data_IF_580004564028
#
_entry.id   IF_580004564028
#
_cell.length_a   1.000
_cell.length_b   1.000
_cell.length_c   1.000
_cell.angle_alpha   90.00
_cell.angle_beta   90.00
_cell.angle_gamma   90.00
#
_symmetry.space_group_name_H-M   'P 1'
#
loop_
_entity.id
_entity.type
_entity.pdbx_description
1 polymer ?
#
# COMPACT_ATOMS: atom_id res chain seq x y z
N UNK A 1 1.98 -22.59 1.20
CA UNK A 1 1.26 -21.77 2.10
C UNK A 1 0.34 -20.98 1.18
N UNK A 2 -1.06 -21.37 0.80
CA UNK A 2 -1.69 -20.43 0.04
C UNK A 2 -2.48 -19.43 0.83
N UNK A 3 -2.08 -18.08 0.64
CA UNK A 3 -2.73 -17.34 1.55
C UNK A 3 -4.01 -17.09 0.85
N UNK A 4 -4.43 -17.47 1.66
CA UNK A 4 -6.62 -16.65 2.06
C UNK A 4 -6.44 -15.79 1.22
N UNK A 5 -6.91 -15.22 -0.10
CA UNK A 5 -7.96 -14.14 -0.30
C UNK A 5 -8.83 -13.99 0.74
N UNK A 6 -8.91 -12.87 0.95
CA UNK A 6 -9.86 -12.66 2.11
C UNK A 6 -11.44 -12.55 1.03
N UNK A 7 -12.35 -13.06 1.75
CA UNK A 7 -13.85 -13.73 0.83
C UNK A 7 -14.50 -12.62 0.79
N UNK A 8 -15.36 -12.51 -0.79
CA UNK A 8 -16.44 -11.93 -0.86
C UNK A 8 -17.13 -11.30 -0.03
N UNK A 9 -17.62 -12.18 1.15
CA UNK A 9 -18.50 -12.17 2.41
C UNK A 9 -17.84 -11.28 2.94
N UNK A 10 -16.57 -11.05 3.53
CA UNK A 10 -15.79 -9.93 4.21
C UNK A 10 -15.66 -8.35 3.55
N UNK A 11 -16.43 -8.40 2.44
CA UNK A 11 -16.61 -6.90 1.39
C UNK A 11 -16.39 -5.68 2.29
N UNK A 12 -15.77 -4.82 2.48
CA UNK A 12 -16.05 -3.56 3.24
C UNK A 12 -15.23 -3.62 4.82
N UNK A 13 -15.58 -4.78 5.32
CA UNK A 13 -15.15 -5.18 6.66
C UNK A 13 -13.93 -4.73 7.20
N UNK A 14 -13.26 -4.35 8.23
CA UNK A 14 -12.06 -3.65 8.98
C UNK A 14 -10.94 -4.61 8.66
N UNK A 15 -11.00 -5.72 8.81
CA UNK A 15 -10.12 -6.78 8.91
C UNK A 15 -9.79 -7.14 7.30
N UNK A 16 -10.91 -7.14 6.30
CA UNK A 16 -10.45 -7.21 4.82
C UNK A 16 -10.01 -5.86 4.03
N UNK A 17 -10.28 -4.55 4.31
CA UNK A 17 -9.83 -3.37 4.16
C UNK A 17 -7.76 -3.34 4.59
N UNK A 18 -7.62 -4.13 6.09
CA UNK A 18 -6.22 -3.78 6.34
C UNK A 18 -5.66 -5.01 5.26
N UNK A 19 -6.59 -6.39 4.93
CA UNK A 19 -5.62 -7.49 4.28
C UNK A 19 -5.40 -7.04 2.50
N UNK A 20 -6.31 -5.54 2.59
CA UNK A 20 -6.18 -5.12 0.47
C UNK A 20 -5.27 -4.15 1.58
N UNK A 21 -4.68 -3.47 2.25
CA UNK A 21 -3.71 -2.16 2.47
C UNK A 21 -2.52 -2.50 2.36
N UNK A 22 -2.23 -4.12 3.11
CA UNK A 22 -0.89 -5.13 3.54
C UNK A 22 -0.46 -5.42 2.29
N UNK A 23 -1.28 -6.18 1.23
CA UNK A 23 -1.55 -6.44 -0.24
C UNK A 23 -0.64 -4.95 -1.07
N UNK A 24 -1.50 -4.32 -0.69
CA UNK A 24 -0.52 -3.11 -1.44
C UNK A 24 0.95 -2.52 -0.93
N UNK A 25 1.33 -2.37 -0.11
CA UNK A 25 2.37 -2.35 1.15
C UNK A 25 3.55 -3.70 0.48
N UNK A 26 2.88 -5.17 0.80
CA UNK A 26 3.67 -6.02 0.15
C UNK A 26 4.24 -6.14 -1.26
N UNK A 27 3.30 -5.43 -1.78
CA UNK A 27 3.52 -5.68 -3.39
C UNK A 27 4.25 -4.41 -3.64
N UNK A 28 5.41 -3.79 -3.16
CA UNK A 28 5.27 -2.46 -3.44
C UNK A 28 6.77 -2.07 -2.17
N UNK A 29 7.08 -3.16 -1.54
CA UNK A 29 7.63 -2.96 -0.44
C UNK A 29 9.26 -2.89 -1.20
N UNK A 30 9.31 -4.17 -2.22
CA UNK A 30 10.92 -4.38 -3.19
C UNK A 30 10.72 -3.62 -4.27
N UNK A 31 10.11 -2.44 -4.71
CA UNK A 31 10.13 -2.04 -5.81
C UNK A 31 11.32 -0.80 -5.68
N UNK A 32 12.28 -0.38 -6.37
CA UNK A 32 13.20 0.92 -6.80
C UNK A 32 12.55 1.37 -7.36
N UNK A 33 11.90 2.28 -7.05
CA UNK A 33 11.37 3.64 -7.20
C UNK A 33 9.78 3.58 -7.19
N UNK A 34 9.29 4.99 -8.17
CA UNK A 34 7.51 5.18 -8.39
C UNK A 34 6.85 4.31 -9.08
N UNK A 35 5.92 4.56 -8.78
CA UNK A 35 4.92 2.78 -9.27
C UNK A 35 3.72 4.17 -9.63
N UNK A 36 3.17 3.49 -10.98
CA UNK A 36 2.30 3.79 -11.32
C UNK A 36 0.62 3.16 -10.44
N UNK A 37 -0.27 4.05 -10.03
CA UNK A 37 -1.41 3.21 -9.36
C UNK A 37 -2.00 2.58 -10.34
N UNK A 38 -2.16 2.87 -11.74
CA UNK A 38 -2.57 1.74 -12.20
C UNK A 38 -2.14 0.16 -12.00
N UNK A 39 -1.01 0.12 -12.50
CA UNK A 39 -0.64 -0.97 -11.97
C UNK A 39 -0.95 -1.56 -10.67
N UNK A 40 -0.50 -1.03 -9.91
CA UNK A 40 -1.04 -1.42 -8.59
C UNK A 40 -2.71 -1.94 -8.43
N UNK A 41 -3.36 -0.74 -9.10
CA UNK A 41 -4.68 -1.20 -8.66
C UNK A 41 -5.04 -2.42 -9.31
N UNK A 42 -4.37 -2.73 -10.54
CA UNK A 42 -4.25 -3.98 -11.47
C UNK A 42 -4.10 -5.18 -10.60
N UNK A 43 -3.09 -5.43 -10.15
CA UNK A 43 -2.27 -6.09 -9.40
C UNK A 43 -3.59 -6.55 -8.27
N UNK A 44 -3.74 -5.36 -7.59
CA UNK A 44 -5.10 -5.71 -6.39
C UNK A 44 -5.90 -6.12 -7.18
N UNK A 45 -6.99 -5.59 -8.00
CA UNK A 45 -7.96 -6.74 -8.50
C UNK A 45 -7.60 -8.16 -8.94
N UNK A 46 -6.69 -8.11 -9.32
CA UNK A 46 -6.13 -9.42 -9.70
C UNK A 46 -6.28 -10.64 -8.50
N UNK A 47 -5.31 -10.31 -7.46
CA UNK A 47 -5.69 -10.69 -6.77
C UNK A 47 -6.40 -10.75 -5.50
N UNK A 48 -7.71 -9.67 -5.53
CA UNK A 48 -8.94 -10.22 -5.15
C UNK A 48 -9.74 -11.22 -5.77
N UNK A 49 -9.28 -10.98 -7.47
CA UNK A 49 -9.99 -11.94 -7.94
C UNK A 49 -11.77 -11.48 -8.46
N UNK A 50 -11.58 -10.14 -8.25
CA UNK A 50 -13.00 -9.31 -8.26
C UNK A 50 -12.97 -8.60 -9.44
N UNK A 51 -13.53 -8.10 -10.03
CA UNK A 51 -14.06 -6.84 -11.33
C UNK A 51 -14.40 -5.67 -10.65
N UNK A 52 -13.81 -4.41 -11.42
CA UNK A 52 -13.95 -3.40 -11.10
C UNK A 52 -15.09 -2.60 -10.39
N UNK A 53 -16.13 -2.70 -10.51
CA UNK A 53 -17.46 -2.67 -9.67
C UNK A 53 -17.54 -2.98 -9.00
N UNK A 54 -16.91 -4.25 -8.58
CA UNK A 54 -17.14 -4.33 -7.19
C UNK A 54 -15.91 -4.39 -5.88
N UNK A 55 -14.78 -4.22 -6.31
CA UNK A 55 -13.71 -3.68 -5.39
C UNK A 55 -12.74 -2.46 -5.94
N UNK A 56 -13.26 -1.92 -7.28
CA UNK A 56 -12.58 -0.51 -7.03
C UNK A 56 -12.53 0.70 -6.21
N UNK A 57 -14.14 0.76 -5.78
CA UNK A 57 -13.68 1.64 -4.79
C UNK A 57 -13.04 1.65 -3.49
N UNK A 58 -13.05 0.39 -3.01
CA UNK A 58 -12.35 -0.32 -2.08
C UNK A 58 -10.48 0.05 -2.52
N UNK A 59 -10.08 -0.73 -3.67
CA UNK A 59 -8.58 -0.03 -3.95
C UNK A 59 -8.17 1.65 -4.21
N UNK A 60 -9.07 2.30 -4.97
CA UNK A 60 -9.38 3.40 -4.38
C UNK A 60 -9.13 4.20 -3.37
N UNK A 61 -9.64 3.80 -2.27
CA UNK A 61 -9.62 4.44 -0.71
C UNK A 61 -8.45 4.18 -0.10
N UNK A 62 -7.90 2.97 -0.26
CA UNK A 62 -6.73 1.99 0.07
C UNK A 62 -5.60 2.80 -0.66
N UNK A 63 -5.43 3.56 -2.27
CA UNK A 63 -4.46 3.76 -2.96
C UNK A 63 -4.43 5.38 -2.76
N UNK A 64 -5.57 5.93 -1.47
CA UNK A 64 -5.42 7.51 -1.26
C UNK A 64 -5.20 7.28 0.66
N UNK A 65 -5.54 6.41 1.34
CA UNK A 65 -4.69 5.68 2.40
C UNK A 65 -3.40 5.64 2.61
N UNK A 66 -2.83 5.38 1.46
CA UNK A 66 -1.46 5.09 1.57
C UNK A 66 -0.32 6.72 1.35
N UNK A 67 -1.43 7.35 0.59
CA UNK A 67 -0.63 8.60 0.72
C UNK A 67 -1.01 9.55 1.93
N UNK A 68 -2.32 9.60 2.07
CA UNK A 68 -2.84 9.97 3.21
C UNK A 68 -2.49 9.92 4.54
N UNK A 69 -1.57 8.59 4.46
CA UNK A 69 -0.85 8.10 5.68
C UNK A 69 0.50 8.37 5.95
N UNK A 70 1.06 9.20 4.85
CA UNK A 70 2.69 9.35 4.68
C UNK A 70 3.42 8.03 4.10
N UNK A 71 2.64 6.80 4.04
CA UNK A 71 3.61 5.67 3.57
C UNK A 71 3.72 5.97 2.54
N UNK A 72 3.44 6.61 1.57
CA UNK A 72 4.02 6.94 -0.08
C UNK A 72 3.37 8.74 -0.29
N UNK A 73 4.23 9.13 -1.10
CA UNK A 73 4.17 10.44 -1.80
C UNK A 73 3.02 10.22 -2.81
N UNK A 74 2.69 11.29 -3.31
CA UNK A 74 2.06 10.94 -5.33
C UNK A 74 2.69 12.56 -5.72
N UNK A 75 3.21 12.47 -6.82
CA UNK A 75 3.23 14.00 -7.76
C UNK A 75 2.16 14.74 -7.86
N UNK A 76 1.10 14.08 -7.78
CA UNK A 76 -0.25 14.62 -8.43
C UNK A 76 -1.64 14.71 -6.91
N UNK A 77 -0.74 15.11 -5.96
CA UNK A 77 -1.60 15.64 -4.65
C UNK A 77 -0.92 16.64 -4.32
N UNK A 78 -2.48 17.47 -4.10
CA UNK A 78 -2.59 18.78 -3.61
C UNK A 78 -2.66 19.09 -2.43
N UNK A 79 -1.36 19.43 -1.88
CA UNK A 79 -1.34 19.64 -0.31
C UNK A 79 -2.42 20.15 0.38
N UNK A 80 -2.86 21.93 -0.48
CA UNK A 80 -3.88 22.80 0.40
C UNK A 80 -5.14 22.11 0.16
N UNK A 81 -5.56 21.53 -1.03
CA UNK A 81 -6.83 20.36 -0.59
C UNK A 81 -7.16 19.33 -0.09
N UNK A 82 -5.76 18.48 0.21
CA UNK A 82 -5.41 17.12 0.30
C UNK A 82 -5.89 16.35 -0.75
N UNK A 83 -6.22 16.77 -2.06
CA UNK A 83 -7.04 15.65 -2.79
C UNK A 83 -6.02 15.61 -3.61
N UNK A 84 -6.20 14.17 -4.34
CA UNK A 84 -5.58 13.22 -5.42
C UNK A 84 -5.89 12.74 -6.43
N UNK A 85 -5.37 13.47 -7.67
CA UNK A 85 -5.92 13.08 -9.06
C UNK A 85 -5.16 12.26 -9.78
N UNK A 86 -6.41 11.29 -9.95
CA UNK A 86 -5.24 9.93 -10.37
C UNK A 86 -5.35 9.86 -11.86
N UNK A 87 -4.04 10.07 -12.43
CA UNK A 87 -4.33 10.04 -13.98
C UNK A 87 -2.81 9.56 -14.49
N UNK A 88 -2.45 9.26 -15.96
CA UNK A 88 -2.16 8.74 -16.28
C UNK A 88 -0.73 8.92 -15.66
N UNK A 89 -0.20 10.12 -15.70
CA UNK A 89 0.71 10.86 -15.21
C UNK A 89 1.32 10.74 -14.25
N UNK A 90 -0.13 9.69 -12.93
CA UNK A 90 0.46 10.26 -11.69
C UNK A 90 1.40 8.65 -11.40
N UNK A 91 2.04 8.89 -10.25
CA UNK A 91 3.28 8.26 -9.51
C UNK A 91 3.23 8.48 -8.08
N UNK A 92 3.19 6.83 -7.66
CA UNK A 92 3.39 6.90 -6.26
C UNK A 92 4.57 6.34 -5.82
N UNK A 93 5.22 7.46 -4.88
CA UNK A 93 7.01 7.11 -4.35
C UNK A 93 7.21 6.17 -2.54
N UNK A 94 7.22 5.45 -2.35
CA UNK A 94 7.44 4.98 -0.98
C UNK A 94 8.08 6.22 -0.36
N UNK A 95 7.34 6.44 1.03
CA UNK A 95 8.12 7.05 2.05
C UNK A 95 9.34 6.46 2.59
N UNK A 96 9.76 7.62 3.03
CA UNK A 96 11.37 7.00 3.79
C UNK A 96 10.59 6.37 4.95
N UNK A 97 9.56 6.90 6.13
CA UNK A 97 9.11 6.23 6.71
C UNK A 97 9.00 4.56 6.61
N UNK A 98 8.10 4.52 5.11
CA UNK A 98 7.65 2.78 5.18
C UNK A 98 9.25 2.05 4.79
N UNK A 99 10.26 2.81 3.71
CA UNK A 99 11.62 2.32 3.79
C UNK A 99 12.43 1.70 4.78
N UNK A 100 12.10 2.68 6.38
CA UNK A 100 12.72 2.47 7.25
C UNK A 100 11.87 1.24 7.80
N UNK A 101 10.41 1.56 7.92
CA UNK A 101 9.90 0.43 8.30
C UNK A 101 10.16 -1.00 7.72
N UNK A 102 10.25 -1.28 6.54
CA UNK A 102 10.83 -2.86 5.87
C UNK A 102 12.19 -2.80 5.62
N UNK A 103 13.34 -1.65 5.57
CA UNK A 103 14.74 -2.23 5.92
C UNK A 103 15.52 -2.42 7.04
N UNK A 104 14.67 -1.99 8.53
CA UNK A 104 15.40 -1.73 9.67
C UNK A 104 15.68 -2.73 9.85
N UNK A 105 16.80 -3.40 9.73
CA UNK A 105 17.75 -4.44 10.08
C UNK A 105 17.88 -3.81 11.43
N UNK A 106 17.19 -4.14 12.61
CA UNK A 106 17.22 -3.97 13.99
C UNK A 106 19.08 -4.43 14.25
N UNK A 107 19.98 -3.63 14.18
CA UNK A 107 21.34 -4.08 14.83
C UNK A 107 20.96 -4.46 16.16
N UNK A 108 20.76 -5.70 16.44
CA UNK A 108 21.05 -6.02 17.75
C UNK A 108 22.16 -5.94 18.48
N UNK A 109 22.03 -4.78 19.57
CA UNK A 109 23.04 -3.88 20.24
C UNK A 109 23.65 -5.27 21.03
N UNK A 110 25.01 -5.26 20.60
CA UNK A 110 25.44 -6.67 21.88
C UNK A 110 25.33 -6.61 22.81
N UNK A 111 24.82 -7.28 23.46
CA UNK A 111 24.37 -7.66 24.83
C UNK A 111 25.88 -7.01 25.62
N UNK A 112 26.50 -5.92 25.99
CA UNK A 112 27.10 -5.23 27.03
C UNK A 112 27.41 -6.51 28.11
N UNK A 113 28.71 -7.07 28.38
CA UNK A 113 28.95 -8.08 29.37
C UNK A 113 29.09 -7.34 30.48
N UNK A 114 28.41 -7.97 31.25
CA UNK A 114 28.13 -7.48 32.72
C UNK A 114 29.08 -7.80 33.47
N UNK A 115 29.79 -6.95 34.04
CA UNK A 115 30.73 -6.60 34.79
C UNK A 115 30.19 -6.74 36.35
#
# INVERSE_FOLDING_TARGET
MHKRNPRIDDLGQPEWRAALLAEAIRHTAHLAGPISPFALFKHLQDWLGLSEEECGGEINITLFLMVRSGLYTSNTHDVETGTITLAAHTLLTPSITLTLCMHDDHESVPEAPEI
#
